data_IF_461102996044
#
_entry.id   IF_461102996044
#
_cell.length_a   1.000
_cell.length_b   1.000
_cell.length_c   1.000
_cell.angle_alpha   90.00
_cell.angle_beta   90.00
_cell.angle_gamma   90.00
#
_symmetry.space_group_name_H-M   'P 1'
#
loop_
_entity.id
_entity.type
_entity.pdbx_description
1 polymer ?
#
# COMPACT_ATOMS: atom_id res chain seq x y z
N UNK A 1 47.30 22.62 -34.59
CA UNK A 1 48.31 21.84 -34.85
C UNK A 1 48.95 22.74 -35.90
N UNK A 2 50.23 23.40 -35.83
CA UNK A 2 51.60 23.66 -36.25
C UNK A 2 51.80 22.66 -37.56
N UNK A 3 51.42 23.34 -38.77
CA UNK A 3 51.62 22.39 -40.08
C UNK A 3 53.47 22.58 -39.29
N UNK A 4 53.87 21.27 -39.65
CA UNK A 4 55.64 21.25 -39.76
C UNK A 4 56.14 21.54 -41.01
N UNK A 5 56.93 22.65 -40.46
CA UNK A 5 57.73 23.14 -41.75
C UNK A 5 59.38 23.03 -41.75
N UNK A 6 59.24 21.55 -42.21
CA UNK A 6 61.24 21.50 -42.00
C UNK A 6 61.55 22.17 -43.67
N UNK A 7 62.17 23.28 -43.70
CA UNK A 7 62.57 23.55 -44.90
C UNK A 7 64.00 23.05 -45.42
N UNK A 8 64.83 22.78 -44.07
CA UNK A 8 65.99 22.00 -44.92
C UNK A 8 65.76 20.69 -45.27
N UNK A 9 65.12 19.54 -45.18
CA UNK A 9 64.41 18.54 -45.53
C UNK A 9 63.00 18.72 -46.57
N UNK A 10 62.69 19.68 -46.67
CA UNK A 10 62.19 19.47 -48.30
C UNK A 10 62.85 20.59 -49.57
N UNK A 11 63.61 21.07 -48.93
CA UNK A 11 64.44 21.31 -50.34
C UNK A 11 65.18 20.49 -50.67
N UNK A 12 65.93 19.73 -49.51
CA UNK A 12 66.90 18.46 -49.91
C UNK A 12 66.16 17.35 -50.80
N UNK A 13 64.61 16.99 -50.38
CA UNK A 13 64.11 16.14 -50.98
C UNK A 13 63.91 16.03 -52.23
N UNK A 14 63.10 18.02 -52.70
CA UNK A 14 63.18 18.34 -54.01
C UNK A 14 64.18 18.53 -54.93
N UNK A 15 65.37 18.33 -54.14
CA UNK A 15 66.69 18.68 -55.21
C UNK A 15 66.94 20.09 -55.38
N UNK A 16 66.60 21.03 -54.48
CA UNK A 16 66.37 22.21 -55.02
C UNK A 16 67.81 23.07 -54.17
N UNK A 17 68.74 22.22 -54.61
CA UNK A 17 70.20 22.81 -54.18
C UNK A 17 70.52 24.35 -55.17
N UNK A 18 71.30 24.68 -54.38
CA UNK A 18 72.12 25.74 -54.96
C UNK A 18 72.08 25.84 -55.94
N UNK A 19 72.32 24.82 -57.20
CA UNK A 19 72.33 24.60 -58.63
C UNK A 19 70.83 25.07 -58.62
N UNK A 20 70.37 24.31 -58.95
CA UNK A 20 68.55 24.59 -59.13
C UNK A 20 68.20 26.32 -58.20
N UNK A 21 68.94 26.55 -57.78
CA UNK A 21 67.97 27.79 -57.14
C UNK A 21 69.35 29.13 -57.95
N UNK A 22 70.56 28.60 -58.18
CA UNK A 22 70.92 29.42 -59.38
C UNK A 22 70.78 29.65 -60.87
N UNK A 23 69.84 28.36 -61.43
CA UNK A 23 69.56 28.48 -62.51
C UNK A 23 68.38 28.89 -62.60
N UNK A 24 67.47 28.67 -61.26
CA UNK A 24 66.16 29.72 -61.09
C UNK A 24 66.15 31.45 -61.40
N UNK A 25 67.47 31.56 -60.76
CA UNK A 25 67.73 33.08 -61.15
C UNK A 25 68.47 33.33 -62.23
N UNK A 26 68.85 32.72 -62.83
CA UNK A 26 70.12 32.82 -63.95
C UNK A 26 68.52 33.05 -65.10
N UNK A 27 67.26 32.45 -65.20
CA UNK A 27 66.22 32.30 -65.64
C UNK A 27 65.41 33.69 -65.43
N UNK A 28 64.85 34.27 -64.37
CA UNK A 28 64.40 34.41 -63.99
C UNK A 28 63.41 35.91 -64.73
N UNK A 29 65.17 36.51 -65.36
CA UNK A 29 64.26 37.84 -66.30
C UNK A 29 63.57 37.22 -67.35
N UNK A 30 63.80 36.11 -68.04
CA UNK A 30 63.17 35.53 -69.17
C UNK A 30 61.83 34.99 -68.77
N UNK A 31 61.66 34.48 -67.41
CA UNK A 31 60.62 34.38 -66.86
C UNK A 31 59.67 34.82 -66.58
N UNK A 32 60.17 36.13 -66.00
CA UNK A 32 59.34 37.69 -65.61
C UNK A 32 58.66 38.10 -66.65
N UNK A 33 59.05 38.12 -68.04
CA UNK A 33 58.75 38.50 -69.28
C UNK A 33 57.28 37.24 -69.67
N UNK A 34 57.27 36.36 -69.18
CA UNK A 34 56.31 35.57 -70.02
C UNK A 34 55.28 34.49 -69.08
N UNK A 35 55.81 35.16 -67.83
CA UNK A 35 55.22 34.04 -66.95
C UNK A 35 53.30 34.19 -66.84
N UNK A 36 53.23 35.63 -66.78
CA UNK A 36 51.45 35.97 -67.19
C UNK A 36 50.64 34.94 -67.94
N UNK A 37 51.59 34.61 -68.95
CA UNK A 37 50.67 33.91 -70.33
C UNK A 37 50.21 32.83 -69.67
N UNK A 38 51.08 32.31 -68.72
CA UNK A 38 51.25 30.42 -68.48
C UNK A 38 50.46 30.88 -67.14
N UNK A 39 50.35 31.49 -66.20
CA UNK A 39 49.63 31.31 -65.10
C UNK A 39 47.80 32.00 -65.60
N UNK A 40 47.92 32.74 -66.58
CA UNK A 40 46.37 33.09 -67.27
C UNK A 40 45.92 31.67 -67.82
N UNK A 41 46.81 31.10 -68.94
CA UNK A 41 46.46 29.60 -68.91
C UNK A 41 45.79 28.25 -67.84
N UNK A 42 46.50 28.42 -66.68
CA UNK A 42 46.15 27.72 -65.57
C UNK A 42 45.11 28.67 -64.90
N UNK A 43 44.90 29.76 -64.80
CA UNK A 43 43.67 30.18 -64.21
C UNK A 43 42.16 29.47 -64.93
N UNK A 44 42.28 30.23 -66.27
CA UNK A 44 41.47 29.77 -67.44
C UNK A 44 41.22 28.13 -67.00
N UNK A 45 41.82 27.35 -67.08
CA UNK A 45 41.57 25.88 -67.47
C UNK A 45 40.81 25.78 -65.73
N UNK A 46 41.32 25.90 -65.07
CA UNK A 46 40.10 25.86 -63.60
C UNK A 46 39.02 27.28 -64.02
N UNK A 47 39.61 28.07 -64.13
CA UNK A 47 37.80 28.56 -64.45
C UNK A 47 37.12 27.81 -65.65
N UNK A 48 37.08 27.14 -66.07
CA UNK A 48 36.49 26.22 -67.48
C UNK A 48 36.07 24.98 -67.00
N UNK A 49 36.67 24.30 -65.71
CA UNK A 49 36.95 22.86 -64.64
C UNK A 49 35.07 23.38 -63.69
N UNK A 50 33.92 22.58 -64.34
CA UNK A 50 33.05 22.51 -63.53
C UNK A 50 33.37 22.48 -61.91
N UNK A 51 33.82 21.91 -61.36
CA UNK A 51 34.21 21.27 -59.82
C UNK A 51 35.09 22.70 -59.29
N UNK A 52 35.88 23.71 -59.92
CA UNK A 52 36.52 24.61 -59.21
C UNK A 52 35.72 26.12 -59.79
N UNK A 53 34.67 25.61 -61.27
CA UNK A 53 34.19 27.73 -61.61
C UNK A 53 33.52 27.96 -60.80
N UNK A 54 32.91 27.90 -59.34
CA UNK A 54 32.36 28.71 -58.47
C UNK A 54 33.67 29.33 -57.73
N UNK A 55 34.79 28.56 -57.57
CA UNK A 55 35.82 29.17 -56.87
C UNK A 55 36.48 30.46 -57.79
N UNK A 56 36.28 30.61 -59.26
CA UNK A 56 37.29 31.50 -59.98
C UNK A 56 36.14 32.21 -60.81
N UNK A 57 35.03 32.01 -60.61
CA UNK A 57 34.02 33.14 -61.12
C UNK A 57 33.92 34.10 -61.63
N UNK A 58 34.50 34.76 -60.22
CA UNK A 58 34.61 36.43 -60.38
C UNK A 58 35.75 36.60 -60.17
N UNK A 59 37.06 36.15 -60.78
CA UNK A 59 38.71 36.40 -60.71
C UNK A 59 38.78 37.39 -61.95
N UNK A 60 39.08 38.31 -60.69
CA UNK A 60 39.42 38.98 -61.66
C UNK A 60 41.24 38.62 -62.39
N UNK A 61 41.40 38.35 -63.47
CA UNK A 61 42.40 37.89 -64.25
C UNK A 61 43.75 38.47 -63.78
N UNK A 62 43.93 40.32 -63.48
CA UNK A 62 44.41 40.97 -63.31
C UNK A 62 45.13 41.08 -62.31
N UNK A 63 44.22 40.84 -61.38
CA UNK A 63 44.59 41.14 -59.91
C UNK A 63 44.94 39.51 -59.70
N UNK A 64 44.78 38.11 -60.13
CA UNK A 64 45.09 37.02 -60.41
C UNK A 64 46.49 36.99 -60.63
N UNK A 65 46.75 37.45 -61.57
CA UNK A 65 48.05 37.52 -62.25
C UNK A 65 49.19 38.56 -61.44
N UNK A 66 48.99 39.59 -60.87
CA UNK A 66 49.37 40.26 -59.66
C UNK A 66 49.84 39.30 -58.51
N UNK A 67 48.97 38.29 -57.73
CA UNK A 67 49.06 37.71 -56.73
C UNK A 67 49.74 36.87 -57.11
N UNK A 68 49.52 35.79 -58.37
CA UNK A 68 50.65 34.55 -58.23
C UNK A 68 52.15 35.29 -59.03
N UNK A 69 52.18 36.41 -59.80
CA UNK A 69 53.48 36.68 -60.11
C UNK A 69 54.01 37.08 -58.77
N UNK A 70 53.65 37.67 -57.93
CA UNK A 70 54.31 38.21 -56.97
C UNK A 70 54.67 37.02 -55.85
N UNK A 71 54.29 35.75 -55.53
CA UNK A 71 54.27 34.69 -55.03
C UNK A 71 55.43 33.82 -56.35
N UNK A 72 54.97 33.73 -57.39
CA UNK A 72 55.88 33.23 -58.54
C UNK A 72 57.60 33.84 -58.51
N UNK A 73 57.28 34.77 -58.69
CA UNK A 73 58.78 35.51 -59.59
C UNK A 73 59.27 36.17 -57.74
N UNK A 74 58.72 36.83 -56.85
CA UNK A 74 59.39 36.82 -55.72
C UNK A 74 59.74 36.26 -54.40
N UNK A 75 59.45 35.25 -54.76
CA UNK A 75 58.79 33.87 -53.69
C UNK A 75 59.77 32.86 -54.35
N UNK A 76 59.12 32.15 -55.14
CA UNK A 76 59.26 30.61 -55.14
C UNK A 76 60.40 30.22 -56.50
N UNK A 77 60.35 31.72 -57.25
CA UNK A 77 61.58 31.34 -58.16
C UNK A 77 62.40 32.31 -58.47
N UNK A 78 62.96 33.05 -57.21
CA UNK A 78 63.77 34.21 -56.95
C UNK A 78 65.04 33.18 -55.94
N UNK A 79 65.17 31.77 -56.02
CA UNK A 79 66.10 31.27 -55.97
C UNK A 79 66.20 31.94 -54.24
N UNK A 80 65.58 31.80 -53.52
CA UNK A 80 66.29 32.11 -51.81
C UNK A 80 65.08 31.43 -51.16
N UNK A 81 64.68 30.44 -51.28
CA UNK A 81 63.43 29.91 -50.82
C UNK A 81 63.34 30.21 -49.18
N UNK A 82 63.17 30.90 -48.23
CA UNK A 82 63.23 30.92 -47.14
C UNK A 82 62.00 30.20 -46.24
N UNK A 83 62.11 30.08 -44.66
CA UNK A 83 61.28 29.17 -43.89
C UNK A 83 60.15 30.27 -44.24
N UNK A 84 59.81 31.92 -44.26
CA UNK A 84 58.65 32.64 -44.23
C UNK A 84 58.27 32.36 -46.21
N UNK A 85 58.33 32.04 -46.59
CA UNK A 85 58.31 31.96 -48.42
C UNK A 85 57.09 30.32 -47.85
N UNK A 86 58.22 29.46 -46.78
CA UNK A 86 56.78 28.10 -46.88
C UNK A 86 55.52 28.33 -46.50
N UNK A 87 55.79 29.27 -45.41
CA UNK A 87 54.77 29.55 -44.30
C UNK A 87 53.53 30.10 -44.89
N UNK A 88 54.36 31.29 -46.26
CA UNK A 88 52.79 31.77 -47.24
C UNK A 88 52.83 31.04 -47.90
N UNK A 89 53.15 30.09 -48.81
CA UNK A 89 52.57 28.80 -49.49
C UNK A 89 51.83 27.71 -48.36
N UNK A 90 52.02 27.56 -47.16
CA UNK A 90 50.88 27.10 -46.21
C UNK A 90 49.67 27.95 -46.39
N UNK A 91 49.73 28.66 -45.67
CA UNK A 91 48.96 29.84 -45.53
C UNK A 91 48.06 30.20 -46.63
N UNK A 92 48.67 30.17 -48.04
CA UNK A 92 47.90 30.09 -49.47
C UNK A 92 46.78 28.57 -49.40
N UNK A 93 47.44 27.64 -49.03
CA UNK A 93 46.54 26.10 -48.90
C UNK A 93 45.98 25.93 -47.51
N UNK A 94 45.97 26.58 -46.79
CA UNK A 94 45.07 26.37 -45.69
C UNK A 94 43.77 27.47 -46.03
N UNK A 95 44.00 28.18 -46.58
CA UNK A 95 42.67 29.58 -46.68
C UNK A 95 42.04 28.66 -47.67
N UNK A 96 42.78 27.88 -49.15
CA UNK A 96 41.42 27.31 -50.33
C UNK A 96 40.86 26.32 -49.38
N UNK A 97 41.46 25.20 -49.02
CA UNK A 97 41.08 24.13 -48.03
C UNK A 97 40.11 24.51 -47.43
N UNK A 98 39.53 25.70 -46.50
CA UNK A 98 38.79 26.31 -45.83
C UNK A 98 37.46 26.91 -46.41
N UNK A 99 38.38 27.18 -48.04
CA UNK A 99 36.90 27.54 -48.84
C UNK A 99 36.52 26.48 -49.69
N UNK A 100 37.26 25.18 -49.64
CA UNK A 100 36.72 23.91 -49.86
C UNK A 100 37.09 23.46 -51.55
N UNK A 101 37.90 24.24 -51.94
CA UNK A 101 38.85 23.67 -53.02
C UNK A 101 39.59 22.32 -53.00
N UNK A 102 39.27 21.59 -53.59
CA UNK A 102 39.46 20.57 -53.73
C UNK A 102 41.04 20.46 -54.68
N UNK A 103 42.39 19.74 -53.63
CA UNK A 103 43.45 19.65 -53.99
C UNK A 103 44.05 19.22 -55.22
N UNK A 104 43.40 18.43 -55.89
CA UNK A 104 43.39 17.96 -57.30
C UNK A 104 43.59 19.22 -58.21
N UNK A 105 42.97 20.38 -57.81
CA UNK A 105 43.21 21.46 -58.70
C UNK A 105 44.17 22.51 -58.68
N UNK A 106 45.01 22.04 -57.73
CA UNK A 106 46.57 23.04 -57.24
C UNK A 106 47.33 21.85 -58.45
N UNK A 107 47.35 20.44 -59.13
CA UNK A 107 47.57 19.44 -60.18
C UNK A 107 47.48 20.44 -61.24
N UNK A 108 46.53 20.28 -61.28
CA UNK A 108 45.73 20.82 -62.87
C UNK A 108 46.23 22.43 -63.13
N UNK A 109 46.58 23.00 -62.21
CA UNK A 109 46.71 24.73 -62.42
C UNK A 109 48.25 24.37 -62.69
N UNK A 110 49.01 23.85 -61.68
CA UNK A 110 50.55 24.00 -62.02
C UNK A 110 50.91 22.90 -63.34
N UNK A 111 50.23 21.81 -63.26
CA UNK A 111 50.88 21.07 -64.56
C UNK A 111 50.31 22.44 -65.84
N UNK A 112 49.62 22.94 -65.90
CA UNK A 112 48.84 23.74 -67.17
C UNK A 112 50.22 24.91 -67.17
N UNK A 113 50.15 25.32 -65.99
CA UNK A 113 51.31 26.67 -65.85
C UNK A 113 52.63 26.35 -66.24
N UNK A 114 53.15 25.10 -65.90
CA UNK A 114 54.81 24.44 -65.59
C UNK A 114 54.66 24.73 -67.47
N UNK A 115 53.83 23.50 -67.79
CA UNK A 115 54.06 23.25 -69.53
C UNK A 115 53.77 24.71 -70.28
N UNK A 116 52.93 25.24 -70.19
CA UNK A 116 52.60 26.58 -70.91
C UNK A 116 54.58 28.00 -70.58
N UNK A 117 54.82 27.80 -69.55
CA UNK A 117 56.03 28.38 -69.08
C UNK A 117 56.93 28.23 -69.56
N UNK A 118 57.31 26.71 -70.18
CA UNK A 118 58.36 26.07 -70.43
C UNK A 118 58.45 26.18 -72.08
N UNK A 119 56.77 26.08 -72.57
CA UNK A 119 56.57 26.31 -74.40
C UNK A 119 57.36 28.01 -74.50
N UNK A 120 57.00 28.95 -73.77
CA UNK A 120 57.29 30.44 -73.32
C UNK A 120 58.69 30.76 -73.09
N UNK A 121 59.94 30.21 -72.84
CA UNK A 121 60.44 30.27 -72.34
C UNK A 121 61.75 29.43 -73.59
N UNK A 122 61.23 28.32 -73.63
CA UNK A 122 62.20 27.62 -74.76
C UNK A 122 62.94 28.56 -75.65
N UNK A 123 62.26 28.98 -76.25
CA UNK A 123 62.69 29.78 -77.51
C UNK A 123 63.83 30.89 -77.46
N UNK A 124 64.12 31.18 -76.77
CA UNK A 124 65.20 32.35 -75.75
C UNK A 124 66.37 31.11 -75.68
N UNK A 125 66.17 29.62 -75.55
CA UNK A 125 67.47 29.02 -75.58
C UNK A 125 67.59 27.91 -76.71
N UNK A 126 66.90 28.66 -77.89
CA UNK A 126 67.44 27.71 -78.89
C UNK A 126 68.98 27.25 -79.17
N UNK A 127 69.57 28.25 -78.90
CA UNK A 127 71.14 28.15 -78.92
C UNK A 127 71.79 27.18 -77.55
N UNK A 128 71.39 27.28 -76.30
CA UNK A 128 71.69 26.68 -75.57
C UNK A 128 70.70 25.48 -74.55
N UNK A 129 70.84 24.30 -75.37
CA UNK A 129 70.03 23.30 -75.17
C UNK A 129 70.53 22.71 -73.62
N UNK A 130 71.47 22.71 -73.30
CA UNK A 130 71.86 22.24 -71.87
C UNK A 130 71.35 23.48 -71.16
N UNK A 131 71.59 24.75 -71.35
CA UNK A 131 71.06 25.43 -70.23
C UNK A 131 69.54 25.56 -69.78
N UNK A 132 68.75 25.32 -70.84
CA UNK A 132 67.29 24.98 -71.35
C UNK A 132 66.84 23.65 -70.29
N UNK A 133 67.55 22.76 -70.21
CA UNK A 133 67.48 21.50 -69.53
C UNK A 133 67.09 22.24 -68.00
N UNK A 134 68.61 22.37 -67.71
CA UNK A 134 68.71 22.91 -66.55
C UNK A 134 67.68 23.84 -65.66
N UNK A 135 67.40 24.68 -66.46
CA UNK A 135 66.18 25.57 -65.91
C UNK A 135 65.06 24.89 -65.84
N UNK A 136 64.72 24.13 -66.75
CA UNK A 136 63.10 23.06 -66.73
C UNK A 136 63.49 22.68 -66.07
N UNK A 137 64.66 21.55 -65.47
CA UNK A 137 64.72 20.89 -64.62
C UNK A 137 64.57 21.56 -62.96
N UNK A 138 65.28 23.08 -62.86
CA UNK A 138 64.76 23.43 -61.60
C UNK A 138 63.75 24.04 -61.71
N UNK A 139 62.67 24.58 -62.51
CA UNK A 139 61.43 24.85 -63.00
C UNK A 139 60.51 23.28 -62.07
N UNK A 140 60.80 22.40 -62.69
CA UNK A 140 60.18 21.42 -61.89
C UNK A 140 59.85 20.69 -61.08
N UNK A 141 61.32 21.26 -60.08
CA UNK A 141 61.55 21.06 -59.02
C UNK A 141 60.80 21.62 -57.98
N UNK A 142 60.67 23.50 -58.49
CA UNK A 142 60.12 24.47 -57.56
C UNK A 142 58.41 24.06 -57.77
N UNK A 143 58.17 23.68 -58.97
CA UNK A 143 56.92 23.67 -59.14
C UNK A 143 56.03 22.10 -58.57
N UNK A 144 57.11 20.78 -57.99
CA UNK A 144 56.79 19.99 -57.27
C UNK A 144 56.77 20.31 -55.76
N UNK A 145 57.67 21.14 -55.71
CA UNK A 145 57.71 21.45 -54.18
C UNK A 145 56.47 22.42 -53.55
N UNK A 146 55.81 23.42 -55.03
CA UNK A 146 54.58 23.90 -54.19
C UNK A 146 53.52 22.75 -54.33
N UNK A 147 53.30 21.54 -55.43
CA UNK A 147 52.57 20.47 -55.08
C UNK A 147 52.37 20.10 -54.00
N UNK A 148 53.70 19.49 -53.66
CA UNK A 148 53.39 18.88 -52.25
C UNK A 148 53.51 19.79 -50.75
N UNK A 149 53.37 20.59 -50.57
CA UNK A 149 53.28 21.35 -49.65
C UNK A 149 51.84 21.60 -49.90
N UNK A 150 51.10 21.74 -51.03
CA UNK A 150 49.66 21.74 -50.90
C UNK A 150 48.75 20.25 -50.62
N UNK A 151 49.36 19.39 -51.00
CA UNK A 151 48.75 17.48 -50.34
C UNK A 151 49.17 17.89 -49.01
N UNK A 152 50.63 18.01 -48.46
CA UNK A 152 50.44 18.00 -47.07
C UNK A 152 49.59 18.94 -46.41
N UNK A 153 49.39 19.59 -46.86
CA UNK A 153 48.22 20.55 -45.93
C UNK A 153 46.66 20.46 -45.64
N UNK A 154 46.48 19.65 -47.17
CA UNK A 154 45.47 18.61 -47.24
C UNK A 154 45.44 17.80 -46.50
N UNK A 155 45.88 16.73 -46.43
CA UNK A 155 46.06 15.23 -45.58
C UNK A 155 46.07 16.06 -44.29
N UNK A 156 46.61 16.71 -43.47
CA UNK A 156 47.02 17.25 -42.27
C UNK A 156 45.71 17.73 -42.03
N UNK A 157 45.11 18.78 -42.45
CA UNK A 157 43.33 18.77 -42.11
C UNK A 157 42.70 18.03 -41.91
N UNK A 158 42.37 17.14 -43.37
CA UNK A 158 41.48 15.98 -43.69
C UNK A 158 41.50 14.76 -42.00
N UNK A 159 42.94 14.33 -42.07
CA UNK A 159 43.21 13.73 -40.75
C UNK A 159 42.87 14.37 -39.51
N UNK A 160 42.95 15.87 -39.09
CA UNK A 160 42.26 16.68 -38.07
C UNK A 160 41.09 16.22 -38.01
N UNK A 161 40.17 16.80 -39.17
CA UNK A 161 38.79 17.17 -39.00
C UNK A 161 38.41 16.07 -38.79
N UNK A 162 38.59 14.52 -39.25
CA UNK A 162 38.42 13.08 -38.65
C UNK A 162 38.48 12.80 -37.06
N UNK A 163 39.47 13.65 -37.17
CA UNK A 163 39.62 13.12 -35.47
C UNK A 163 38.78 13.58 -34.61
N UNK A 164 39.14 14.99 -35.04
CA UNK A 164 37.62 15.82 -34.03
C UNK A 164 36.59 15.72 -33.92
N UNK A 165 35.63 15.18 -35.32
CA UNK A 165 34.50 14.71 -35.45
C UNK A 165 33.92 13.02 -34.97
N UNK A 166 35.27 12.37 -34.75
CA UNK A 166 35.14 11.14 -34.50
C UNK A 166 34.97 11.56 -32.85
N UNK A 167 35.95 12.15 -32.22
CA UNK A 167 35.43 12.57 -30.99
C UNK A 167 34.85 13.40 -30.22
N UNK A 168 33.93 14.12 -31.16
CA UNK A 168 32.43 15.45 -30.88
C UNK A 168 31.84 13.95 -30.60
N UNK A 169 31.51 12.89 -31.79
CA UNK A 169 30.27 12.03 -31.69
C UNK A 169 30.60 10.87 -31.08
N UNK A 170 31.52 10.38 -30.39
CA UNK A 170 32.30 9.93 -29.18
C UNK A 170 32.36 10.23 -28.18
N UNK A 171 32.41 11.46 -28.17
CA UNK A 171 31.70 12.21 -26.37
C UNK A 171 30.35 12.10 -26.73
N UNK A 172 29.78 12.90 -27.44
CA UNK A 172 28.02 12.79 -27.23
C UNK A 172 27.23 11.46 -27.29
N UNK A 173 27.86 10.12 -28.01
CA UNK A 173 27.56 9.23 -27.88
C UNK A 173 27.66 8.54 -26.24
N UNK A 174 28.88 8.28 -25.52
CA UNK A 174 29.16 8.31 -24.34
C UNK A 174 28.42 9.40 -23.49
N UNK A 175 27.83 10.35 -23.20
CA UNK A 175 27.06 10.89 -22.16
C UNK A 175 25.18 10.45 -22.71
N UNK A 176 25.02 10.10 -23.93
CA UNK A 176 23.58 10.01 -23.57
C UNK A 176 23.68 8.56 -23.57
N UNK A 177 24.39 7.38 -23.44
CA UNK A 177 24.26 5.90 -23.69
C UNK A 177 24.58 5.83 -21.72
N UNK A 178 25.76 6.80 -21.02
CA UNK A 178 25.63 6.74 -19.65
C UNK A 178 24.41 7.47 -19.07
N UNK A 179 23.53 8.26 -19.71
CA UNK A 179 22.68 8.84 -18.76
C UNK A 179 21.28 7.61 -19.22
N UNK A 180 21.01 7.10 -20.39
CA UNK A 180 20.78 5.80 -20.01
C UNK A 180 21.17 4.89 -19.47
N UNK A 181 22.01 4.07 -19.35
CA UNK A 181 22.83 3.27 -18.27
C UNK A 181 22.11 3.82 -16.49
N UNK A 182 22.71 4.84 -16.34
CA UNK A 182 22.45 5.69 -14.66
C UNK A 182 20.77 5.55 -14.44
N UNK A 183 20.11 5.94 -15.56
CA UNK A 183 18.49 5.99 -15.62
C UNK A 183 17.69 4.27 -15.05
N UNK A 184 18.61 3.44 -16.10
CA UNK A 184 18.30 1.97 -15.92
C UNK A 184 18.78 1.29 -14.38
N UNK A 185 19.90 1.94 -14.09
CA UNK A 185 20.83 1.36 -12.85
C UNK A 185 19.74 2.38 -11.59
N UNK A 186 19.42 3.71 -11.73
CA UNK A 186 18.31 3.46 -10.82
C UNK A 186 17.49 3.19 -10.52
N UNK A 187 16.62 2.86 -11.71
CA UNK A 187 15.24 2.32 -12.01
C UNK A 187 15.01 0.94 -11.14
N UNK A 188 16.31 0.50 -11.43
CA UNK A 188 16.85 -1.24 -10.23
C UNK A 188 16.70 -0.94 -8.75
N UNK A 189 17.20 -0.15 -8.68
CA UNK A 189 17.57 0.25 -7.31
C UNK A 189 16.44 0.46 -6.40
N UNK A 190 15.56 1.39 -6.76
CA UNK A 190 14.22 1.49 -6.40
C UNK A 190 13.35 0.57 -6.88
N UNK A 191 13.53 -0.37 -7.91
CA UNK A 191 12.27 -2.02 -7.75
C UNK A 191 13.05 -2.62 -6.86
N UNK A 192 14.48 -2.50 -6.65
CA UNK A 192 14.76 -3.69 -5.27
C UNK A 192 14.32 -3.06 -3.92
N UNK A 193 14.11 -2.06 -3.79
CA UNK A 193 13.65 -1.13 -2.31
C UNK A 193 12.30 -1.53 -2.26
N UNK A 194 11.74 -1.63 -3.59
CA UNK A 194 10.67 -1.60 -3.38
C UNK A 194 9.62 -3.23 -3.33
N UNK A 195 10.49 -3.78 -3.61
CA UNK A 195 10.61 -5.54 -3.51
C UNK A 195 10.79 -5.89 -2.29
N UNK A 196 11.79 -5.48 -1.69
CA UNK A 196 12.33 -5.39 -0.11
C UNK A 196 11.17 -4.90 1.01
N UNK A 197 10.23 -3.53 1.04
CA UNK A 197 9.40 -3.40 1.02
C UNK A 197 8.09 -4.31 0.94
N UNK A 198 7.70 -4.83 -0.40
CA UNK A 198 6.67 -5.54 -0.56
C UNK A 198 7.11 -7.06 0.65
N UNK A 199 8.07 -7.62 0.47
CA UNK A 199 8.20 -8.61 0.62
C UNK A 199 8.51 -8.64 2.72
N UNK A 200 8.49 -7.58 3.03
CA UNK A 200 8.62 -6.95 4.78
C UNK A 200 7.03 -6.78 5.05
N UNK A 201 6.16 -6.29 4.59
CA UNK A 201 4.82 -5.93 4.19
C UNK A 201 4.52 -7.62 4.08
N UNK A 202 4.39 -8.17 3.45
CA UNK A 202 3.78 -9.78 3.34
C UNK A 202 4.08 -10.85 4.78
N UNK A 203 5.32 -10.50 5.16
CA UNK A 203 5.94 -11.19 6.34
C UNK A 203 5.47 -10.71 7.57
N UNK A 204 5.01 -9.62 7.79
CA UNK A 204 4.03 -8.85 8.88
C UNK A 204 2.72 -9.27 8.88
N UNK A 205 2.19 -8.89 7.66
CA UNK A 205 0.89 -9.73 7.31
C UNK A 205 0.47 -11.52 7.76
N UNK A 206 1.73 -11.85 7.47
CA UNK A 206 2.03 -13.56 7.73
C UNK A 206 1.88 -13.91 9.24
N UNK A 207 2.55 -12.56 10.24
CA UNK A 207 2.28 -12.76 11.05
C UNK A 207 1.09 -12.45 11.94
N UNK A 208 0.90 -11.43 12.25
CA UNK A 208 -0.36 -10.97 12.06
C UNK A 208 -1.38 -11.84 11.58
N UNK A 209 -1.83 -12.55 10.20
CA UNK A 209 -2.87 -13.49 10.57
C UNK A 209 -2.91 -14.79 11.16
N UNK A 210 -1.38 -15.00 11.55
CA UNK A 210 -1.05 -16.46 12.48
C UNK A 210 -2.13 -15.75 13.99
N UNK A 211 -1.39 -14.48 14.22
CA UNK A 211 -2.21 -14.36 15.89
C UNK A 211 -3.92 -14.39 15.84
N UNK A 212 -4.18 -13.91 14.46
CA UNK A 212 -5.88 -14.23 14.03
C UNK A 212 -6.30 -15.26 14.47
N UNK A 213 -5.48 -16.20 13.88
CA UNK A 213 -5.51 -17.61 14.01
C UNK A 213 -5.75 -18.06 14.85
N UNK A 214 -5.25 -18.02 16.28
CA UNK A 214 -5.04 -17.96 17.15
C UNK A 214 -6.04 -17.52 18.04
N UNK A 215 -6.70 -15.91 17.88
CA UNK A 215 -7.59 -15.68 18.47
C UNK A 215 -9.06 -15.94 18.22
N UNK A 216 -9.00 -16.51 17.19
CA UNK A 216 -10.49 -17.20 16.10
C UNK A 216 -10.76 -18.47 17.01
N UNK A 217 -9.36 -19.38 17.10
CA UNK A 217 -9.23 -20.49 18.22
C UNK A 217 -9.53 -20.49 19.01
N UNK A 218 -8.83 -19.90 19.99
CA UNK A 218 -9.55 -19.04 21.06
C UNK A 218 -11.20 -18.62 21.48
N UNK A 219 -12.01 -17.79 20.49
CA UNK A 219 -13.08 -17.85 20.61
C UNK A 219 -14.28 -18.53 20.17
N UNK A 220 -13.18 -19.39 19.71
CA UNK A 220 -14.30 -20.82 19.39
C UNK A 220 -14.55 -21.65 20.99
N UNK A 221 -13.35 -21.75 21.18
CA UNK A 221 -12.96 -23.10 22.70
C UNK A 221 -13.95 -21.97 24.04
N UNK A 222 -14.06 -20.55 23.67
CA UNK A 222 -14.91 -19.50 24.79
C UNK A 222 -16.57 -20.07 24.17
N UNK A 223 -16.66 -20.32 22.90
CA UNK A 223 -18.12 -20.10 22.94
C UNK A 223 -18.88 -21.49 22.72
N UNK A 224 -18.13 -22.78 22.98
CA UNK A 224 -18.24 -23.81 23.22
C UNK A 224 -18.31 -24.31 25.07
N UNK A 225 -17.90 -23.12 25.76
CA UNK A 225 -17.86 -23.03 27.00
C UNK A 225 -19.26 -22.35 27.32
N UNK A 226 -19.65 -21.50 26.88
CA UNK A 226 -20.88 -21.05 26.85
C UNK A 226 -22.20 -22.06 26.73
N UNK A 227 -21.46 -22.68 25.57
CA UNK A 227 -23.00 -23.60 24.87
C UNK A 227 -23.16 -24.63 26.26
N UNK A 228 -22.08 -24.91 26.77
CA UNK A 228 -21.83 -26.04 28.09
C UNK A 228 -22.58 -25.03 29.54
N UNK A 229 -22.38 -24.03 29.32
CA UNK A 229 -22.99 -23.50 30.46
C UNK A 229 -24.65 -23.10 30.21
N UNK A 230 -24.81 -22.88 29.35
CA UNK A 230 -26.13 -22.71 28.39
C UNK A 230 -26.78 -23.65 28.72
N UNK A 231 -26.09 -24.77 28.34
CA UNK A 231 -26.96 -26.10 29.00
C UNK A 231 -27.02 -26.90 30.26
N UNK A 232 -26.59 -26.28 31.22
CA UNK A 232 -26.59 -26.40 32.74
C UNK A 232 -27.49 -25.82 32.88
N UNK A 233 -27.76 -23.97 32.53
CA UNK A 233 -28.95 -22.88 33.10
C UNK A 233 -30.13 -23.69 32.31
N UNK A 234 -29.89 -24.79 31.46
CA UNK A 234 -31.16 -25.03 30.57
C UNK A 234 -31.95 -26.20 31.65
N UNK A 235 -30.83 -27.03 32.41
CA UNK A 235 -31.29 -28.20 32.94
C UNK A 235 -31.92 -27.39 34.35
N UNK A 236 -31.05 -26.83 34.60
CA UNK A 236 -31.59 -25.62 36.39
C UNK A 236 -33.01 -25.10 36.19
N UNK A 237 -33.14 -24.32 34.73
CA UNK A 237 -34.68 -23.06 34.89
C UNK A 237 -35.73 -24.78 34.63
N UNK A 238 -35.31 -25.94 33.58
CA UNK A 238 -36.32 -27.17 34.05
C UNK A 238 -36.56 -27.49 34.99
N UNK A 239 -35.72 -28.06 36.02
CA UNK A 239 -35.59 -28.64 37.64
C UNK A 239 -36.87 -27.16 38.28
N UNK A 240 -36.63 -26.30 38.61
CA UNK A 240 -37.31 -25.37 38.87
C UNK A 240 -38.45 -24.85 38.05
N UNK A 241 -38.64 -25.60 37.31
CA UNK A 241 -40.33 -25.29 36.72
C UNK A 241 -40.98 -26.42 37.12
N UNK A 242 -40.24 -27.56 37.03
CA UNK A 242 -40.72 -28.69 38.34
C UNK A 242 -40.78 -28.37 39.30
N UNK A 243 -40.18 -27.82 40.16
CA UNK A 243 -40.31 -27.80 41.36
C UNK A 243 -41.92 -26.66 42.03
N UNK A 244 -41.82 -25.69 41.07
CA UNK A 244 -42.82 -24.72 40.89
C UNK A 244 -44.08 -25.04 40.67
N UNK A 245 -44.22 -26.03 39.25
CA UNK A 245 -45.59 -26.72 39.61
C UNK A 245 -46.14 -27.85 40.70
N UNK A 246 -45.06 -28.77 41.29
CA UNK A 246 -45.14 -29.21 42.28
C UNK A 246 -45.66 -27.98 43.58
N UNK A 247 -44.92 -27.02 43.83
CA UNK A 247 -45.31 -25.94 44.60
C UNK A 247 -47.17 -25.48 44.89
N UNK A 248 -47.27 -25.23 43.14
CA UNK A 248 -48.82 -24.99 42.88
C UNK A 248 -49.74 -26.14 43.28
N UNK A 249 -49.36 -27.04 42.47
CA UNK A 249 -50.31 -28.25 43.25
C UNK A 249 -50.24 -28.69 44.54
N UNK A 250 -49.26 -28.77 45.53
CA UNK A 250 -49.55 -28.44 47.10
C UNK A 250 -50.07 -27.55 47.81
N UNK A 251 -49.92 -26.31 46.95
CA UNK A 251 -50.66 -24.82 47.34
C UNK A 251 -52.31 -24.98 47.24
N UNK A 252 -52.54 -25.55 45.87
CA UNK A 252 -53.88 -25.87 45.77
C UNK A 252 -54.72 -26.57 46.57
N UNK A 253 -53.95 -27.95 47.07
CA UNK A 253 -54.54 -28.85 48.00
C UNK A 253 -55.04 -28.47 49.70
N UNK A 254 -53.67 -27.35 50.11
CA UNK A 254 -53.76 -26.69 50.77
C UNK A 254 -54.86 -25.84 51.06
N UNK A 255 -54.77 -25.08 49.91
CA UNK A 255 -56.44 -24.38 50.35
C UNK A 255 -57.81 -25.12 50.18
N UNK A 256 -57.72 -26.15 49.48
CA UNK A 256 -59.05 -27.40 49.58
C UNK A 256 -59.01 -27.72 51.27
N UNK A 257 -57.85 -28.54 51.71
CA UNK A 257 -57.65 -28.59 53.30
C UNK A 257 -58.33 -27.24 53.88
N UNK A 258 -57.72 -26.15 53.98
CA UNK A 258 -58.04 -24.85 54.93
C UNK A 258 -59.78 -24.56 54.37
N UNK A 259 -60.44 -24.59 53.25
CA UNK A 259 -61.62 -24.54 52.95
C UNK A 259 -62.34 -25.82 53.56
N UNK A 260 -62.08 -27.07 53.80
CA UNK A 260 -62.92 -28.36 54.35
C UNK A 260 -62.99 -27.77 55.93
N UNK A 261 -61.20 -27.84 56.45
CA UNK A 261 -61.32 -27.10 57.59
C UNK A 261 -61.98 -26.14 58.30
N UNK A 262 -62.59 -24.90 57.42
CA UNK A 262 -62.84 -23.82 57.92
C UNK A 262 -64.65 -24.22 57.62
N UNK A 263 -65.59 -25.01 56.79
CA UNK A 263 -66.64 -25.15 56.87
C UNK A 263 -66.64 -26.73 58.29
N UNK A 264 -65.74 -27.12 58.56
CA UNK A 264 -65.95 -27.85 59.65
C UNK A 264 -66.24 -26.80 61.26
N UNK A 265 -65.53 -26.18 61.07
CA UNK A 265 -65.29 -25.34 61.87
C UNK A 265 -66.27 -24.44 62.27
N UNK A 266 -66.86 -23.42 61.07
CA UNK A 266 -68.17 -23.17 61.08
C UNK A 266 -69.44 -23.78 61.37
N UNK A 267 -69.63 -25.33 60.95
CA UNK A 267 -70.80 -26.40 61.21
C UNK A 267 -70.72 -26.77 63.13
N UNK A 268 -68.93 -25.88 63.19
CA UNK A 268 -69.18 -25.80 64.93
C UNK A 268 -69.57 -25.23 65.62
N UNK A 269 -69.02 -24.08 64.98
CA UNK A 269 -69.57 -22.59 65.95
C UNK A 269 -71.49 -22.70 65.87
N UNK A 270 -71.92 -23.22 64.70
CA UNK A 270 -73.44 -23.01 64.65
C UNK A 270 -74.23 -24.62 65.71
N UNK A 271 -73.07 -25.20 65.82
CA UNK A 271 -73.75 -26.30 67.10
C UNK A 271 -73.43 -25.76 68.27
N UNK A 272 -72.35 -25.03 68.49
CA UNK A 272 -72.15 -24.41 69.39
C UNK A 272 -73.24 -23.45 70.21
N UNK A 273 -73.41 -22.63 68.92
CA UNK A 273 -74.44 -21.59 68.87
C UNK A 273 -76.03 -22.21 69.45
N UNK A 274 -76.48 -23.03 69.07
CA UNK A 274 -77.51 -24.00 69.02
C UNK A 274 -77.46 -24.45 70.59
N UNK A 275 -76.68 -24.84 71.13
CA UNK A 275 -76.40 -25.32 72.25
C UNK A 275 -76.98 -24.14 73.41
N UNK A 276 -76.12 -23.51 72.72
CA UNK A 276 -76.10 -21.71 74.03
C UNK A 276 -78.01 -21.31 74.16
N UNK A 277 -78.28 -21.18 72.94
CA UNK A 277 -80.02 -21.37 72.93
C UNK A 277 -80.48 -22.31 73.70
N UNK A 278 -79.91 -23.72 73.66
CA UNK A 278 -80.92 -24.56 74.59
C UNK A 278 -80.50 -24.15 76.42
N UNK A 279 -79.25 -23.93 76.49
CA UNK A 279 -78.72 -23.99 77.78
C UNK A 279 -79.67 -22.32 77.99
N UNK A 280 -79.74 -21.62 77.39
CA UNK A 280 -80.62 -20.17 77.97
C UNK A 280 -82.06 -20.61 78.11
N UNK A 281 -82.54 -21.86 77.21
CA UNK A 281 -83.54 -21.89 77.47
C UNK A 281 -84.11 -22.48 78.64
N UNK A 282 -83.20 -23.56 79.44
CA UNK A 282 -83.14 -24.45 80.34
C UNK A 282 -82.88 -23.38 81.68
N UNK A 283 -81.91 -22.64 81.89
CA UNK A 283 -81.92 -21.36 82.84
C UNK A 283 -83.10 -20.56 82.78
N UNK A 284 -83.83 -20.20 82.40
CA UNK A 284 -85.22 -20.06 82.05
C UNK A 284 -86.43 -20.53 82.17
N UNK A 285 -86.16 -21.50 82.39
CA UNK A 285 -87.35 -22.60 83.14
C UNK A 285 -86.73 -23.23 84.41
N UNK A 286 -85.62 -23.11 84.98
CA UNK A 286 -84.99 -22.64 86.17
C UNK A 286 -85.22 -21.94 86.85
N UNK A 287 -85.17 -20.57 86.42
CA UNK A 287 -85.76 -19.48 87.12
C UNK A 287 -86.96 -19.43 87.07
N UNK A 288 -88.19 -19.85 86.43
CA UNK A 288 -89.51 -19.82 86.34
C UNK A 288 -90.25 -21.12 87.48
N UNK A 289 -89.21 -22.25 87.37
CA UNK A 289 -89.35 -22.80 88.65
C UNK A 289 -88.97 -22.56 89.74
N UNK A 290 -88.30 -21.87 89.98
CA UNK A 290 -87.76 -21.05 91.09
C UNK A 290 -89.12 -20.65 91.70
N UNK A 291 -89.04 -19.81 90.34
CA UNK A 291 -90.92 -18.61 90.98
C UNK A 291 -91.82 -19.11 91.31
N UNK A 292 -92.00 -20.51 91.23
CA UNK A 292 -93.37 -21.75 90.69
C UNK A 292 -93.11 -22.10 91.87
N UNK A 293 -91.91 -22.89 92.60
CA UNK A 293 -91.74 -23.02 94.34
C UNK A 293 -91.69 -22.22 94.78
N UNK A 294 -91.11 -21.26 94.89
CA UNK A 294 -91.45 -19.78 95.59
C UNK A 294 -93.01 -19.55 95.75
N UNK A 295 -93.83 -19.52 95.21
CA UNK A 295 -95.44 -19.01 95.13
C UNK A 295 -95.71 -20.36 95.73
N UNK A 296 -95.53 -21.55 95.50
CA UNK A 296 -96.25 -22.93 96.28
C UNK A 296 -95.61 -22.97 97.61
N UNK A 297 -94.59 -22.51 98.33
CA UNK A 297 -93.76 -22.17 99.44
C UNK A 297 -94.64 -21.03 100.27
N UNK A 298 -94.68 -20.15 99.38
CA UNK A 298 -96.03 -19.01 100.37
C UNK A 298 -97.00 -19.50 100.73
N UNK A 299 -97.61 -20.06 100.00
CA UNK A 299 -99.30 -20.45 99.46
C UNK A 299 -99.37 -21.95 100.86
N UNK A 300 -98.04 -22.53 100.74
CA UNK A 300 -97.89 -23.83 102.15
C UNK A 300 -97.71 -22.89 103.55
N UNK A 301 -97.46 -22.01 103.57
CA UNK A 301 -97.38 -21.21 104.58
C UNK A 301 -98.06 -21.17 104.96
N UNK A 302 -99.20 -20.11 103.96
CA UNK A 302 -100.67 -19.87 104.06
C UNK A 302 -101.36 -21.05 104.32
N UNK A 303 -101.78 -21.86 104.59
CA UNK A 303 -102.36 -23.39 105.05
C UNK A 303 -101.60 -23.56 106.61
N UNK A 304 -100.87 -23.73 106.78
CA UNK A 304 -100.45 -23.78 108.47
C UNK A 304 -100.35 -25.26 108.56
N UNK A 305 -100.52 -25.40 109.27
CA UNK A 305 -100.65 -26.51 110.12
C UNK A 305 -100.53 -27.58 108.47
N UNK A 306 -101.75 -28.11 107.98
CA UNK A 306 -102.04 -28.48 107.03
C UNK A 306 -101.05 -28.53 105.14
N UNK A 307 -100.38 -27.32 105.26
CA UNK A 307 -99.11 -27.11 104.42
C UNK A 307 -97.80 -27.23 104.57
N UNK A 308 -97.59 -28.07 105.57
CA UNK A 308 -96.20 -28.75 106.30
C UNK A 308 -95.38 -29.32 105.44
N UNK A 309 -96.14 -30.18 104.74
CA UNK A 309 -95.87 -31.12 103.40
C UNK A 309 -95.47 -30.62 102.30
N UNK A 310 -96.11 -29.95 101.71
CA UNK A 310 -95.93 -29.27 100.87
C UNK A 310 -95.26 -28.20 100.78
N UNK A 311 -94.87 -27.55 102.08
CA UNK A 311 -93.97 -27.03 102.29
C UNK A 311 -92.09 -27.13 101.72
N UNK A 312 -92.24 -28.60 102.51
CA UNK A 312 -90.98 -28.84 102.49
C UNK A 312 -90.60 -29.23 101.02
N UNK A 313 -91.61 -30.33 100.21
CA UNK A 313 -91.64 -30.41 98.84
C UNK A 313 -91.54 -29.14 97.66
N UNK A 314 -92.24 -27.70 97.94
CA UNK A 314 -91.96 -26.47 97.23
C UNK A 314 -90.40 -26.51 98.00
N UNK A 315 -89.83 -26.15 98.86
CA UNK A 315 -88.19 -25.88 99.18
C UNK A 315 -87.37 -26.94 98.41
N UNK A 316 -87.62 -27.94 98.57
CA UNK A 316 -86.91 -28.83 97.30
C UNK A 316 -86.73 -28.67 96.28
N UNK A 317 -87.79 -28.28 95.51
CA UNK A 317 -88.05 -28.06 94.04
C UNK A 317 -87.36 -26.64 93.84
N UNK A 318 -87.73 -25.66 95.04
CA UNK A 318 -86.87 -24.38 94.55
C UNK A 318 -85.27 -24.82 94.91
N UNK A 319 -84.86 -25.49 95.71
CA UNK A 319 -83.55 -25.83 95.99
C UNK A 319 -82.70 -26.62 94.47
N UNK A 320 -83.69 -27.01 93.72
CA UNK A 320 -83.02 -27.65 92.81
C UNK A 320 -82.91 -26.87 91.78
N UNK A 321 -84.14 -26.16 91.30
CA UNK A 321 -84.42 -25.47 90.84
C UNK A 321 -82.84 -23.72 90.68
N UNK A 322 -82.51 -23.82 91.70
CA UNK A 322 -81.37 -23.19 92.12
C UNK A 322 -79.68 -23.72 91.51
N UNK A 323 -80.04 -24.97 91.98
CA UNK A 323 -79.05 -26.55 91.45
C UNK A 323 -78.50 -25.83 90.36
N UNK A 324 -79.80 -26.08 89.26
CA UNK A 324 -80.01 -26.26 88.15
C UNK A 324 -79.67 -24.73 87.49
N UNK A 325 -80.23 -23.57 87.88
CA UNK A 325 -79.67 -22.37 87.29
C UNK A 325 -78.46 -22.29 87.55
N UNK A 326 -77.85 -22.80 88.85
CA UNK A 326 -75.90 -22.86 88.41
C UNK A 326 -75.32 -23.43 88.21
N UNK A 327 -76.11 -24.81 87.62
CA UNK A 327 -75.26 -25.77 86.63
C UNK A 327 -75.45 -24.95 85.38
N UNK A 328 -76.75 -24.46 85.03
CA UNK A 328 -77.01 -24.21 83.68
C UNK A 328 -75.90 -22.36 83.27
N UNK A 329 -75.76 -21.93 84.13
CA UNK A 329 -74.65 -20.59 84.18
C UNK A 329 -73.22 -21.09 83.71
N UNK A 330 -72.78 -22.01 84.91
CA UNK A 330 -71.61 -23.17 84.53
C UNK A 330 -71.25 -23.45 83.17
N UNK A 331 -72.42 -24.20 82.59
CA UNK A 331 -72.15 -24.44 81.31
C UNK A 331 -72.24 -23.35 80.10
N UNK A 332 -72.99 -22.70 80.25
CA UNK A 332 -73.61 -21.14 80.08
C UNK A 332 -71.94 -20.13 79.40
N UNK A 333 -71.14 -20.38 80.76
CA UNK A 333 -69.45 -20.18 80.35
C UNK A 333 -68.90 -21.12 79.61
N UNK A 334 -69.08 -22.20 79.77
CA UNK A 334 -68.01 -23.09 79.06
C UNK A 334 -68.51 -23.37 77.09
N UNK A 335 -69.72 -22.67 77.23
CA UNK A 335 -70.17 -22.55 75.57
C UNK A 335 -69.70 -21.57 75.30
N UNK A 336 -69.76 -20.51 75.98
CA UNK A 336 -69.04 -18.68 75.53
C UNK A 336 -67.61 -19.44 75.09
N UNK A 337 -66.55 -19.79 76.36
CA UNK A 337 -65.45 -20.10 75.76
C UNK A 337 -64.90 -21.14 74.80
N UNK A 338 -65.80 -21.87 74.22
CA UNK A 338 -65.86 -23.03 73.52
C UNK A 338 -66.10 -21.80 71.82
N UNK A 339 -67.34 -21.52 71.68
CA UNK A 339 -67.67 -20.32 70.84
C UNK A 339 -66.44 -19.33 70.60
N UNK A 340 -65.83 -18.17 71.52
CA UNK A 340 -64.52 -17.94 71.32
C UNK A 340 -64.04 -18.24 71.05
N UNK A 341 -63.78 -19.70 71.41
CA UNK A 341 -62.04 -20.53 70.98
C UNK A 341 -62.38 -21.28 68.98
N UNK A 342 -63.70 -21.17 68.98
CA UNK A 342 -63.87 -21.67 67.47
C UNK A 342 -63.81 -20.30 66.81
N UNK A 343 -64.64 -18.97 66.99
CA UNK A 343 -64.09 -17.86 66.42
C UNK A 343 -62.75 -17.47 65.50
N UNK A 344 -61.71 -17.52 66.92
CA UNK A 344 -60.48 -17.40 66.51
C UNK A 344 -59.66 -18.85 65.82
N UNK A 345 -60.41 -20.30 66.02
CA UNK A 345 -60.29 -21.18 64.71
C UNK A 345 -60.33 -20.38 63.57
N UNK A 346 -61.74 -20.09 63.46
CA UNK A 346 -62.28 -19.20 61.62
C UNK A 346 -61.22 -18.24 61.70
N UNK A 347 -60.79 -17.72 62.17
CA UNK A 347 -59.88 -16.92 62.15
C UNK A 347 -58.56 -17.01 61.37
N UNK A 348 -58.24 -17.85 62.49
CA UNK A 348 -56.71 -18.27 61.90
C UNK A 348 -56.84 -19.27 60.61
N UNK A 349 -58.02 -20.00 60.21
CA UNK A 349 -58.02 -20.85 59.10
C UNK A 349 -57.97 -19.75 57.79
N UNK A 350 -58.70 -18.84 58.14
CA UNK A 350 -59.07 -17.99 56.79
C UNK A 350 -57.90 -17.00 56.55
N UNK A 351 -57.01 -16.56 57.44
CA UNK A 351 -55.53 -16.33 57.22
C UNK A 351 -54.79 -17.28 56.93
N UNK A 352 -54.56 -18.56 56.93
CA UNK A 352 -53.66 -19.88 56.33
C UNK A 352 -54.12 -20.07 54.52
N UNK A 353 -55.53 -19.53 54.60
CA UNK A 353 -55.95 -19.53 53.30
C UNK A 353 -55.88 -18.56 52.48
N UNK A 354 -55.77 -17.63 52.77
CA UNK A 354 -55.19 -16.08 52.46
C UNK A 354 -53.73 -16.46 52.35
N UNK A 355 -53.05 -16.79 52.96
CA UNK A 355 -51.24 -16.78 52.79
C UNK A 355 -50.93 -17.53 51.56
N UNK A 356 -52.00 -19.38 51.58
CA UNK A 356 -51.66 -19.97 50.64
C UNK A 356 -52.34 -19.34 49.58
N UNK A 357 -53.38 -19.09 49.22
CA UNK A 357 -53.33 -18.03 48.07
C UNK A 357 -52.67 -17.23 47.43
N UNK A 358 -52.19 -16.66 48.32
CA UNK A 358 -50.35 -15.59 47.85
C UNK A 358 -49.30 -16.64 47.32
N UNK A 359 -49.00 -17.58 47.93
CA UNK A 359 -48.25 -18.82 47.60
C UNK A 359 -48.10 -18.70 46.34
N UNK A 360 -49.78 -18.84 45.86
CA UNK A 360 -50.18 -19.86 44.47
C UNK A 360 -49.20 -18.47 43.56
N UNK A 361 -49.99 -17.46 43.80
CA UNK A 361 -49.69 -16.46 43.36
C UNK A 361 -48.30 -16.25 42.32
N UNK A 362 -47.70 -16.16 43.46
CA UNK A 362 -45.93 -16.45 43.76
C UNK A 362 -45.63 -16.99 42.29
N UNK A 363 -46.31 -18.46 43.04
CA UNK A 363 -45.67 -19.59 42.03
C UNK A 363 -46.25 -19.46 40.63
N UNK A 364 -47.27 -18.78 40.30
CA UNK A 364 -47.69 -18.60 38.85
C UNK A 364 -46.60 -17.65 38.23
N UNK A 365 -46.54 -16.29 39.02
CA UNK A 365 -45.07 -15.69 38.52
C UNK A 365 -43.48 -16.14 38.37
N UNK A 366 -43.43 -17.09 39.54
CA UNK A 366 -42.46 -17.87 38.84
C UNK A 366 -42.24 -18.78 37.72
N UNK A 367 -43.89 -19.27 37.80
CA UNK A 367 -43.55 -19.81 36.10
C UNK A 367 -43.48 -19.33 35.08
N UNK A 368 -44.03 -18.15 34.78
CA UNK A 368 -44.06 -17.70 33.46
C UNK A 368 -42.37 -17.03 33.45
N UNK A 369 -42.06 -16.77 34.59
CA UNK A 369 -40.49 -16.11 34.42
C UNK A 369 -39.41 -17.35 33.85
N UNK A 370 -39.66 -18.53 34.65
CA UNK A 370 -39.16 -20.16 34.32
C UNK A 370 -39.59 -20.14 32.64
N UNK A 371 -40.19 -19.64 32.18
CA UNK A 371 -40.71 -20.24 30.77
C UNK A 371 -40.02 -18.70 29.83
N UNK A 372 -39.99 -17.66 30.01
CA UNK A 372 -39.17 -17.02 30.03
C UNK A 372 -37.62 -17.12 29.69
N UNK A 373 -36.99 -17.05 30.95
CA UNK A 373 -35.62 -17.79 31.03
C UNK A 373 -35.61 -19.02 30.06
N UNK A 374 -36.06 -19.80 30.01
CA UNK A 374 -35.94 -20.72 28.90
C UNK A 374 -35.92 -20.60 27.03
N UNK A 375 -36.43 -19.60 27.18
CA UNK A 375 -36.44 -18.86 25.76
C UNK A 375 -35.27 -17.78 25.72
N UNK A 376 -34.98 -17.56 26.56
CA UNK A 376 -34.15 -16.63 26.32
C UNK A 376 -32.38 -17.72 26.62
N UNK A 377 -32.18 -18.37 27.50
CA UNK A 377 -31.40 -19.67 27.33
C UNK A 377 -31.15 -20.24 26.05
N UNK A 378 -32.79 -20.21 25.01
CA UNK A 378 -32.09 -21.14 23.70
C UNK A 378 -32.15 -20.17 22.50
N UNK A 379 -31.75 -18.78 22.47
CA UNK A 379 -31.31 -17.57 22.07
C UNK A 379 -30.01 -17.37 22.22
N UNK A 380 -29.66 -17.79 23.32
CA UNK A 380 -28.19 -17.44 23.52
C UNK A 380 -27.45 -18.71 22.90
N UNK A 381 -27.33 -19.87 23.16
CA UNK A 381 -27.40 -21.04 22.26
C UNK A 381 -27.42 -21.05 20.93
N UNK A 382 -28.41 -20.49 20.49
CA UNK A 382 -28.56 -19.74 18.77
C UNK A 382 -27.06 -18.90 18.59
N UNK A 383 -27.40 -17.84 19.07
CA UNK A 383 -26.56 -17.06 19.08
C UNK A 383 -24.97 -17.22 19.15
N UNK A 384 -24.75 -18.03 20.01
CA UNK A 384 -23.56 -19.03 19.93
C UNK A 384 -23.60 -19.40 18.91
N UNK A 385 -24.04 -20.47 18.13
CA UNK A 385 -23.86 -21.27 17.10
C UNK A 385 -23.56 -20.27 15.79
N UNK A 386 -24.33 -18.72 15.30
CA UNK A 386 -23.68 -17.87 14.97
C UNK A 386 -22.38 -17.56 14.67
N UNK A 387 -21.83 -17.39 16.31
CA UNK A 387 -20.72 -16.51 16.43
C UNK A 387 -19.77 -17.38 16.15
N UNK A 388 -19.94 -18.75 16.44
CA UNK A 388 -18.92 -20.14 15.99
C UNK A 388 -19.31 -20.10 14.65
N UNK A 389 -19.90 -20.64 13.63
CA UNK A 389 -19.84 -20.48 12.23
C UNK A 389 -19.62 -19.49 11.25
N UNK A 390 -19.58 -17.79 12.49
CA UNK A 390 -18.86 -16.99 12.16
C UNK A 390 -16.92 -16.82 12.26
N UNK A 391 -16.62 -17.90 12.93
CA UNK A 391 -15.02 -17.94 13.37
C UNK A 391 -15.19 -18.28 12.61
N UNK A 392 -15.45 -19.77 12.36
CA UNK A 392 -15.27 -20.10 10.94
C UNK A 392 -14.77 -19.78 10.12
N UNK A 393 -15.53 -19.43 9.02
CA UNK A 393 -15.24 -18.62 8.28
C UNK A 393 -14.82 -17.02 7.75
N UNK A 394 -14.25 -16.72 8.95
CA UNK A 394 -13.02 -15.68 9.75
C UNK A 394 -11.99 -16.42 9.53
N UNK A 395 -11.67 -17.74 9.97
CA UNK A 395 -10.38 -18.98 9.70
C UNK A 395 -10.08 -19.16 8.77
N UNK A 396 -10.80 -19.72 7.86
CA UNK A 396 -11.07 -19.53 6.17
C UNK A 396 -10.68 -18.40 5.25
N UNK A 397 -11.06 -17.06 5.68
CA UNK A 397 -10.86 -15.99 5.01
C UNK A 397 -9.06 -15.58 5.05
N UNK A 398 -8.94 -16.10 6.65
CA UNK A 398 -7.49 -15.25 7.16
C UNK A 398 -6.67 -16.46 6.40
N UNK A 399 -6.90 -17.99 6.29
CA UNK A 399 -6.09 -18.61 5.65
C UNK A 399 -5.88 -18.35 4.19
N UNK A 400 -6.98 -17.73 3.51
CA UNK A 400 -6.38 -17.31 2.33
C UNK A 400 -5.77 -16.15 2.01
N UNK A 401 -5.93 -15.12 2.84
CA UNK A 401 -5.14 -13.86 3.44
C UNK A 401 -3.16 -14.13 3.54
N UNK A 402 -3.62 -15.17 4.06
CA UNK A 402 -2.09 -15.75 4.66
C UNK A 402 -1.08 -16.28 3.43
N UNK A 403 -2.26 -17.29 2.33
CA UNK A 403 -1.25 -17.59 1.33
C UNK A 403 -1.44 -16.37 -0.09
N UNK A 404 -2.23 -15.16 0.07
CA UNK A 404 -2.04 -14.04 -0.74
C UNK A 404 -0.61 -13.11 -0.22
N UNK A 405 -0.60 -13.45 0.88
CA UNK A 405 0.75 -12.80 1.67
C UNK A 405 1.66 -13.47 0.95
N UNK A 406 1.87 -14.87 1.35
CA UNK A 406 2.86 -15.60 0.95
C UNK A 406 3.42 -15.48 -0.66
N UNK A 407 1.95 -15.01 -1.66
CA UNK A 407 2.86 -14.99 -2.71
C UNK A 407 2.89 -13.73 -3.46
N UNK A 408 2.46 -12.42 -2.20
CA UNK A 408 3.26 -10.85 -2.14
C UNK A 408 4.85 -11.36 -1.83
N UNK A 409 5.02 -11.70 -1.06
CA UNK A 409 6.74 -12.44 -0.95
C UNK A 409 6.95 -12.80 -1.94
N UNK A 410 6.73 -13.86 -2.58
CA UNK A 410 7.26 -14.97 -3.51
C UNK A 410 7.86 -13.73 -4.69
N UNK A 411 6.70 -12.52 -5.09
CA UNK A 411 6.68 -12.04 -6.29
C UNK A 411 7.55 -10.89 -5.91
N UNK A 412 7.85 -10.46 -4.65
CA UNK A 412 8.74 -9.67 -3.96
C UNK A 412 9.97 -10.03 -4.50
N UNK A 413 10.56 -11.20 -4.06
CA UNK A 413 11.76 -11.89 -4.38
C UNK A 413 12.19 -11.88 -6.13
N UNK A 414 10.87 -12.41 -6.64
CA UNK A 414 11.70 -12.40 -7.91
C UNK A 414 12.09 -10.67 -8.87
N UNK A 415 11.07 -10.12 -8.38
CA UNK A 415 11.16 -8.18 -8.97
C UNK A 415 12.44 -8.20 -8.04
N UNK A 416 12.77 -8.47 -6.83
CA UNK A 416 14.56 -8.27 -6.52
C UNK A 416 15.60 -8.43 -7.10
N UNK A 417 15.16 -10.17 -7.32
CA UNK A 417 16.36 -10.44 -8.36
C UNK A 417 16.25 -9.77 -9.63
N UNK A 418 15.09 -9.84 -10.31
CA UNK A 418 15.39 -8.83 -11.68
C UNK A 418 15.71 -7.56 -11.88
N UNK A 419 15.65 -7.19 -10.51
CA UNK A 419 16.43 -5.58 -10.39
C UNK A 419 17.84 -6.12 -10.50
N UNK A 420 18.35 -6.99 -9.54
CA UNK A 420 19.56 -6.91 -9.23
C UNK A 420 20.11 -7.40 -10.68
N UNK A 421 19.91 -8.36 -11.41
CA UNK A 421 20.22 -9.01 -12.99
C UNK A 421 19.99 -7.44 -13.95
N UNK A 422 19.53 -6.34 -13.43
CA UNK A 422 19.45 -5.61 -14.97
C UNK A 422 20.76 -4.20 -14.31
N UNK A 423 20.65 -4.19 -12.57
CA UNK A 423 21.85 -3.52 -11.96
C UNK A 423 22.81 -3.85 -12.56
N UNK A 424 23.41 -5.74 -12.98
CA UNK A 424 24.39 -6.06 -13.26
C UNK A 424 24.43 -5.44 -14.73
N UNK A 425 23.71 -5.79 -15.52
CA UNK A 425 23.61 -5.72 -17.07
C UNK A 425 23.75 -4.16 -17.49
N UNK A 426 23.99 -3.30 -16.61
CA UNK A 426 24.04 -1.49 -16.62
C UNK A 426 25.18 -1.54 -16.36
N UNK A 427 25.89 -1.91 -15.48
CA UNK A 427 27.56 -2.08 -14.78
C UNK A 427 28.40 -2.56 -16.50
N UNK A 428 27.43 -3.69 -16.68
CA UNK A 428 28.28 -4.04 -17.90
C UNK A 428 28.13 -3.83 -19.03
N UNK A 429 27.44 -2.66 -19.20
CA UNK A 429 27.14 -1.71 -20.33
C UNK A 429 28.05 -0.76 -20.49
N UNK A 430 28.20 -0.11 -19.01
CA UNK A 430 28.84 0.86 -18.99
C UNK A 430 30.48 0.17 -19.30
N UNK A 431 30.90 -1.13 -18.80
CA UNK A 431 32.32 -1.16 -19.32
C UNK A 431 32.73 -1.57 -20.93
N UNK A 432 31.75 -2.11 -21.44
CA UNK A 432 32.09 -2.44 -22.58
C UNK A 432 31.67 -0.61 -23.62
N UNK A 433 31.07 -0.46 -23.31
CA UNK A 433 31.10 1.04 -24.03
C UNK A 433 32.43 1.65 -23.90
N UNK A 434 32.93 1.86 -22.62
CA UNK A 434 34.34 2.72 -22.35
C UNK A 434 35.27 1.48 -22.68
N UNK A 435 35.44 0.93 -22.75
CA UNK A 435 36.09 -0.25 -23.92
C UNK A 435 36.07 0.19 -24.97
N UNK A 436 35.13 -0.07 -25.64
CA UNK A 436 34.51 0.94 -27.06
C UNK A 436 35.22 1.91 -27.86
N UNK A 437 35.04 2.70 -26.66
CA UNK A 437 35.08 4.48 -26.64
C UNK A 437 36.96 4.72 -26.91
N UNK A 438 37.33 3.82 -25.86
CA UNK A 438 38.92 3.97 -26.11
C UNK A 438 39.51 3.54 -27.29
N UNK A 439 38.99 2.08 -27.77
CA UNK A 439 39.69 1.86 -28.66
C UNK A 439 39.25 2.36 -30.21
N UNK A 440 37.78 2.89 -30.10
CA UNK A 440 37.49 3.93 -31.47
C UNK A 440 38.58 5.22 -31.09
N UNK A 441 39.27 6.21 -30.16
CA UNK A 441 39.74 6.91 -29.64
C UNK A 441 41.48 6.67 -30.21
N UNK A 442 41.76 5.21 -29.70
CA UNK A 442 42.87 5.12 -30.04
C UNK A 442 43.35 4.86 -31.70
N UNK A 443 42.50 4.30 -32.66
CA UNK A 443 42.56 4.26 -34.15
C UNK A 443 42.32 5.40 -34.90
N UNK A 444 41.92 6.68 -34.72
CA UNK A 444 42.09 7.37 -34.95
C UNK A 444 43.29 8.80 -34.70
#
# INVERSE_FOLDING_TARGET
>A
MEFELDRVERLRSMGLDERAQAALRQALPIIEQNIDHAIEAGLRLNQSLPGCSKFYANLDMEAAKRVHRKHWIEEMLAGAISDDVLRHGVDIYETRERAGLDCRYFFTFFNTFLNTLIEDIAPFYRKKPQELVQVVTALNKAFLLELEMSASVFIASGKTFTQKTVKTYADEFERDVLQVVNAVATAADQMSAAATTASSSADQTNRQTAEVITITADTTDNARSVVNAAGELSASVREIGVQVAQSSDMSRLATQEAEKANSTVRGLADSSAKIGDVVKLISDIASQTNLLALNATIEAARAGEAGKGFAVVAGEVKNLANQTGKATDEIASQIGEVQSATRQAVEAIAGIAGRIGEINRISAAIAAAVEEQSAATAEIVRSIEVVSGGSERVSAVIGEVSAAAGDTGRAARDVSQSAGALSGQANTLRGVMQSFLQRLLAAT
#
